data_IF_002436709192
#
_entry.id   IF_002436709192
#
_cell.length_a   1.000
_cell.length_b   1.000
_cell.length_c   1.000
_cell.angle_alpha   90.00
_cell.angle_beta   90.00
_cell.angle_gamma   90.00
#
_symmetry.space_group_name_H-M   'P 1'
#
loop_
_entity.id
_entity.type
_entity.pdbx_description
1 polymer ?
#
# COMPACT_ATOMS: atom_id res chain seq x y z
N UNK A 1 -38.54 -34.01 30.47
CA UNK A 1 -38.20 -32.87 30.88
C UNK A 1 -36.84 -32.98 29.95
N UNK A 2 -36.44 -32.01 28.49
CA UNK A 2 -35.35 -31.90 28.38
C UNK A 2 -35.01 -30.71 29.35
N UNK A 3 -33.74 -31.61 29.51
CA UNK A 3 -32.73 -30.68 30.34
C UNK A 3 -32.14 -29.20 29.28
N UNK A 4 -32.64 -28.29 29.92
CA UNK A 4 -32.37 -27.02 29.91
C UNK A 4 -30.72 -27.01 29.88
N UNK A 5 -29.73 -27.22 29.40
CA UNK A 5 -28.21 -26.92 28.88
C UNK A 5 -28.24 -25.76 30.46
N UNK A 6 -26.95 -25.46 30.79
CA UNK A 6 -27.07 -24.40 31.51
C UNK A 6 -26.72 -22.88 30.45
N UNK A 7 -27.38 -22.17 31.16
CA UNK A 7 -27.85 -20.61 30.48
C UNK A 7 -26.47 -20.24 29.99
N UNK A 8 -25.30 -20.25 29.26
CA UNK A 8 -24.67 -19.69 28.72
C UNK A 8 -24.74 -18.04 28.56
N UNK A 9 -23.92 -17.32 29.27
CA UNK A 9 -23.51 -16.16 29.63
C UNK A 9 -22.81 -15.52 27.85
N UNK A 10 -21.84 -16.36 27.87
CA UNK A 10 -21.61 -16.23 26.37
C UNK A 10 -21.00 -17.45 25.61
N UNK A 11 -21.04 -17.53 24.50
CA UNK A 11 -20.54 -18.67 23.56
C UNK A 11 -19.66 -17.90 22.53
N UNK A 12 -18.63 -18.59 22.11
CA UNK A 12 -17.29 -18.37 21.07
C UNK A 12 -17.38 -20.01 20.14
N UNK A 13 -17.65 -19.85 18.76
CA UNK A 13 -17.66 -20.63 17.89
C UNK A 13 -17.17 -20.60 17.21
N UNK A 14 -16.25 -21.42 16.34
CA UNK A 14 -15.57 -21.56 14.89
C UNK A 14 -16.69 -22.60 14.59
N UNK A 15 -16.77 -22.00 13.32
CA UNK A 15 -17.39 -22.50 12.55
C UNK A 15 -16.69 -23.35 11.40
N UNK A 16 -15.63 -23.28 11.02
CA UNK A 16 -15.24 -23.71 9.81
C UNK A 16 -13.69 -24.15 10.35
N UNK A 17 -13.35 -24.85 11.82
CA UNK A 17 -12.35 -25.74 12.67
C UNK A 17 -11.82 -26.66 11.76
N UNK A 18 -12.81 -27.82 11.61
CA UNK A 18 -12.70 -28.71 10.39
C UNK A 18 -11.81 -28.10 9.35
N UNK A 19 -12.02 -27.56 8.54
CA UNK A 19 -11.34 -27.04 7.02
C UNK A 19 -9.42 -26.36 7.76
N UNK A 20 -9.56 -25.93 9.07
CA UNK A 20 -8.21 -25.73 9.60
C UNK A 20 -7.56 -26.05 10.35
N UNK A 21 -7.89 -27.97 10.43
CA UNK A 21 -7.65 -28.25 11.63
C UNK A 21 -6.01 -29.13 11.22
N UNK A 22 -5.99 -29.36 9.32
CA UNK A 22 -5.05 -29.94 9.54
C UNK A 22 -4.26 -29.03 9.29
N UNK A 23 -3.93 -27.90 9.27
CA UNK A 23 -3.01 -26.54 8.96
C UNK A 23 -2.90 -26.23 10.62
N UNK A 24 -4.06 -27.00 11.23
CA UNK A 24 -2.96 -26.83 12.84
C UNK A 24 -2.32 -27.78 13.79
N UNK A 25 -2.77 -29.09 13.23
CA UNK A 25 -2.72 -30.62 13.59
C UNK A 25 -1.25 -30.30 13.67
N UNK A 26 -0.41 -30.10 12.45
CA UNK A 26 1.10 -29.81 12.19
C UNK A 26 2.39 -28.62 12.47
N UNK A 27 2.65 -29.05 13.54
CA UNK A 27 3.62 -27.42 14.01
C UNK A 27 4.62 -27.33 12.80
N UNK A 28 4.33 -26.92 11.88
CA UNK A 28 5.57 -26.64 10.56
C UNK A 28 6.27 -25.38 10.68
N UNK A 29 7.63 -25.31 10.72
CA UNK A 29 7.89 -24.48 10.75
C UNK A 29 7.77 -23.16 9.10
N UNK A 30 7.11 -24.18 7.90
CA UNK A 30 6.83 -23.14 6.40
C UNK A 30 5.52 -22.08 7.06
N UNK A 31 5.16 -21.21 6.33
CA UNK A 31 4.23 -20.35 6.67
C UNK A 31 2.43 -21.22 5.90
N UNK A 32 2.00 -21.18 6.73
CA UNK A 32 0.22 -21.75 6.80
C UNK A 32 -0.08 -20.13 6.87
N UNK A 33 -1.39 -20.05 5.94
CA UNK A 33 -2.09 -19.36 6.27
C UNK A 33 -3.83 -19.69 5.70
N UNK A 34 -4.69 -19.53 7.09
CA UNK A 34 -6.26 -19.64 7.08
C UNK A 34 -6.93 -18.67 7.54
N UNK A 35 -8.39 -19.20 7.45
CA UNK A 35 -9.26 -18.24 8.03
C UNK A 35 -10.33 -18.93 8.61
N UNK A 36 -10.62 -18.18 10.06
CA UNK A 36 -11.23 -18.27 10.61
C UNK A 36 -12.51 -17.90 11.06
N UNK A 37 -13.72 -18.49 11.17
CA UNK A 37 -15.38 -18.16 10.81
C UNK A 37 -16.13 -18.10 12.22
N UNK A 38 -15.90 -17.13 13.41
CA UNK A 38 -16.33 -17.27 14.29
C UNK A 38 -17.09 -16.32 14.73
N UNK A 39 -18.43 -17.37 15.57
CA UNK A 39 -19.68 -16.65 15.97
C UNK A 39 -19.62 -16.58 17.54
N UNK A 40 -19.59 -15.26 17.92
CA UNK A 40 -19.89 -14.98 19.58
C UNK A 40 -21.29 -14.50 19.40
N UNK A 41 -21.58 -15.57 20.36
CA UNK A 41 -23.04 -14.97 21.14
C UNK A 41 -22.78 -14.38 22.61
N UNK A 42 -23.68 -13.64 22.55
CA UNK A 42 -23.69 -12.88 24.57
C UNK A 42 -25.31 -12.59 24.62
N UNK A 43 -25.67 -13.42 25.24
CA UNK A 43 -27.61 -13.56 25.69
C UNK A 43 -27.88 -13.31 23.98
N UNK A 44 -28.78 -12.69 23.97
CA UNK A 44 -29.35 -12.24 22.63
C UNK A 44 -28.79 -11.65 21.14
N UNK A 45 -27.29 -10.96 21.52
CA UNK A 45 -26.75 -10.90 20.39
C UNK A 45 -25.65 -11.56 19.61
N UNK A 46 -25.52 -11.54 18.66
CA UNK A 46 -24.74 -12.60 17.74
C UNK A 46 -24.00 -11.17 17.15
N UNK A 47 -22.30 -11.77 17.11
CA UNK A 47 -21.47 -11.09 16.43
C UNK A 47 -20.58 -11.94 15.57
N UNK A 48 -20.48 -11.68 14.23
CA UNK A 48 -19.92 -13.01 13.26
C UNK A 48 -18.69 -12.14 12.90
N UNK A 49 -17.88 -12.69 12.95
CA UNK A 49 -16.33 -12.76 13.08
C UNK A 49 -15.61 -13.31 11.21
N UNK A 50 -14.90 -12.80 10.42
CA UNK A 50 -13.78 -13.33 9.65
C UNK A 50 -12.50 -12.94 9.84
N UNK A 51 -11.75 -13.91 10.25
CA UNK A 51 -10.60 -13.80 10.47
C UNK A 51 -9.51 -14.17 9.35
N UNK A 52 -8.34 -13.57 9.25
CA UNK A 52 -7.13 -13.86 8.03
C UNK A 52 -6.12 -14.65 9.34
N UNK A 53 -5.56 -15.36 9.21
CA UNK A 53 -4.46 -15.68 10.13
C UNK A 53 -2.90 -16.49 9.42
N UNK A 54 -1.87 -16.27 9.80
CA UNK A 54 -0.74 -16.47 9.32
C UNK A 54 -0.14 -16.93 10.13
N UNK A 55 0.53 -18.32 10.34
CA UNK A 55 1.28 -18.74 11.23
C UNK A 55 2.50 -19.46 10.73
N UNK A 56 3.47 -19.59 11.42
CA UNK A 56 5.05 -20.01 10.43
C UNK A 56 5.70 -19.42 11.64
N UNK A 57 7.11 -19.55 10.69
CA UNK A 57 8.77 -19.31 11.63
C UNK A 57 9.62 -19.33 10.61
N UNK A 58 11.09 -18.77 11.12
CA UNK A 58 12.11 -19.18 10.49
C UNK A 58 12.97 -20.70 10.95
N UNK A 59 13.07 -21.60 10.11
CA UNK A 59 13.90 -23.05 10.13
C UNK A 59 14.89 -22.78 10.15
N UNK A 60 15.42 -21.74 10.02
CA UNK A 60 17.04 -21.03 10.37
C UNK A 60 17.13 -19.33 10.51
N UNK A 61 17.67 -19.18 11.89
CA UNK A 61 18.14 -18.19 12.01
C UNK A 61 19.65 -17.62 11.14
N UNK A 62 19.53 -16.65 10.33
CA UNK A 62 20.51 -16.09 9.95
C UNK A 62 21.85 -16.08 10.24
N UNK A 63 22.97 -16.35 9.84
CA UNK A 63 24.38 -16.07 10.63
C UNK A 63 24.50 -14.86 11.15
N UNK A 64 23.85 -13.55 10.83
CA UNK A 64 24.17 -12.20 11.26
C UNK A 64 23.65 -12.41 12.68
N UNK A 65 22.32 -13.23 13.08
CA UNK A 65 22.13 -13.25 14.64
C UNK A 65 22.45 -14.32 14.76
N UNK A 66 24.08 -14.77 15.45
CA UNK A 66 24.55 -15.47 15.92
C UNK A 66 24.38 -15.76 17.30
N UNK A 67 24.26 -14.68 18.31
CA UNK A 67 23.61 -14.54 19.90
C UNK A 67 22.45 -15.43 20.05
N UNK A 68 21.34 -14.95 18.86
CA UNK A 68 19.93 -15.50 18.85
C UNK A 68 20.07 -17.41 18.27
N UNK A 69 21.06 -17.26 17.57
CA UNK A 69 21.13 -18.79 17.26
C UNK A 69 21.34 -19.86 18.58
N UNK A 70 22.52 -19.03 19.39
CA UNK A 70 22.88 -19.95 20.41
C UNK A 70 21.78 -20.22 21.34
N UNK A 71 20.65 -18.63 21.55
CA UNK A 71 20.06 -18.61 22.54
C UNK A 71 18.74 -19.93 22.43
N UNK A 72 17.85 -19.65 21.05
CA UNK A 72 17.38 -20.56 20.73
C UNK A 72 17.63 -22.01 21.21
N UNK A 73 18.89 -22.46 20.87
CA UNK A 73 19.69 -23.62 21.12
C UNK A 73 19.71 -24.04 22.58
N UNK A 74 19.90 -23.34 22.97
CA UNK A 74 20.32 -23.38 24.97
C UNK A 74 18.57 -23.36 25.75
N UNK A 75 17.68 -22.20 24.86
CA UNK A 75 16.11 -22.34 25.43
C UNK A 75 15.26 -23.49 25.03
N UNK A 76 16.23 -23.65 24.05
CA UNK A 76 15.48 -25.18 23.26
C UNK A 76 13.81 -24.54 22.35
N UNK A 77 14.03 -23.18 21.88
CA UNK A 77 12.50 -22.64 21.72
C UNK A 77 13.00 -22.35 19.82
N UNK A 78 12.25 -22.56 19.02
CA UNK A 78 12.14 -22.05 17.52
C UNK A 78 11.77 -20.38 17.59
N UNK A 79 11.97 -19.42 16.21
CA UNK A 79 11.45 -18.25 16.74
C UNK A 79 10.01 -18.75 15.31
N UNK A 80 9.03 -18.58 16.09
CA UNK A 80 7.20 -18.50 15.36
C UNK A 80 6.96 -17.60 15.61
N UNK A 81 5.56 -17.78 15.36
CA UNK A 81 4.43 -17.18 15.69
C UNK A 81 3.00 -16.92 14.40
N UNK A 82 2.60 -15.91 14.78
CA UNK A 82 1.70 -15.71 13.88
C UNK A 82 1.29 -14.13 13.54
N UNK A 83 0.57 -13.86 13.02
CA UNK A 83 -0.07 -12.43 12.57
C UNK A 83 -1.91 -12.76 12.23
N UNK A 84 -2.87 -12.02 12.84
CA UNK A 84 -3.91 -12.56 12.54
C UNK A 84 -4.77 -11.05 12.00
N UNK A 85 -5.41 -10.44 11.21
CA UNK A 85 -6.33 -9.49 10.86
C UNK A 85 -7.40 -10.21 10.91
N UNK A 86 -8.34 -9.09 10.78
CA UNK A 86 -9.94 -9.01 10.79
C UNK A 86 -10.47 -8.56 9.22
N UNK A 87 -11.08 -9.69 8.86
CA UNK A 87 -11.76 -9.45 7.27
C UNK A 87 -13.05 -8.67 7.53
N UNK A 88 -13.57 -9.31 8.22
CA UNK A 88 -14.94 -8.88 8.54
C UNK A 88 -15.91 -8.96 9.74
N UNK A 89 -16.50 -8.10 10.22
CA UNK A 89 -17.51 -8.26 11.28
C UNK A 89 -18.79 -7.99 11.37
N UNK A 90 -19.69 -8.10 11.81
CA UNK A 90 -21.28 -7.89 11.68
C UNK A 90 -21.72 -8.26 12.88
N UNK A 91 -22.81 -7.56 13.87
CA UNK A 91 -23.67 -8.10 14.93
C UNK A 91 -24.73 -8.08 13.91
N UNK A 92 -25.59 -7.73 12.66
CA UNK A 92 -26.33 -8.53 12.00
C UNK A 92 -26.25 -9.37 10.46
N UNK A 93 -25.34 -9.54 10.06
CA UNK A 93 -25.03 -10.52 9.35
C UNK A 93 -24.83 -11.69 9.94
N UNK A 94 -24.90 -12.74 9.25
CA UNK A 94 -24.12 -14.03 9.13
C UNK A 94 -23.31 -14.02 8.85
N UNK A 95 -22.20 -14.89 8.94
CA UNK A 95 -20.98 -15.43 8.50
C UNK A 95 -20.87 -15.41 6.56
N UNK A 96 -22.12 -16.24 5.81
CA UNK A 96 -22.40 -16.42 4.95
C UNK A 96 -22.92 -15.59 3.59
N UNK A 97 -23.72 -14.29 4.39
CA UNK A 97 -23.73 -13.14 3.61
C UNK A 97 -22.40 -12.08 3.91
N UNK A 98 -21.75 -12.56 4.93
CA UNK A 98 -20.36 -11.34 4.97
C UNK A 98 -19.42 -12.02 3.60
N UNK A 99 -19.17 -13.59 3.89
CA UNK A 99 -18.29 -14.09 2.48
C UNK A 99 -18.72 -13.72 0.96
N UNK A 100 -20.53 -13.89 0.99
CA UNK A 100 -20.99 -13.25 -0.08
C UNK A 100 -21.00 -12.13 -0.84
N UNK A 101 -20.53 -11.12 0.02
CA UNK A 101 -20.22 -9.64 -0.18
C UNK A 101 -18.98 -9.69 -0.18
N UNK A 102 -18.01 -10.50 -0.21
CA UNK A 102 -16.43 -10.31 -0.29
C UNK A 102 -16.16 -9.45 0.57
N UNK A 103 -16.21 -9.59 1.96
CA UNK A 103 -15.72 -8.96 3.10
C UNK A 103 -15.96 -7.47 3.03
N UNK A 104 -16.82 -6.72 2.69
CA UNK A 104 -17.06 -5.37 2.11
C UNK A 104 -16.72 -4.60 3.27
N UNK A 105 -16.27 -4.62 4.04
CA UNK A 105 -15.89 -3.37 5.30
C UNK A 105 -15.02 -4.20 6.37
N UNK A 106 -13.39 -4.16 6.32
CA UNK A 106 -12.63 -4.79 7.49
C UNK A 106 -12.70 -3.71 8.31
N UNK A 107 -13.29 -4.16 9.46
CA UNK A 107 -13.42 -3.13 10.77
C UNK A 107 -11.32 -2.86 11.02
N UNK A 108 -11.75 -1.56 11.96
CA UNK A 108 -10.31 -0.99 12.62
C UNK A 108 -10.34 -1.87 13.76
N UNK A 109 -9.65 -2.61 13.18
CA UNK A 109 -8.50 -3.60 14.62
C UNK A 109 -7.60 -3.06 15.66
N UNK A 110 -8.08 -2.76 16.41
CA UNK A 110 -7.07 -2.55 17.91
C UNK A 110 -6.16 -3.76 18.55
N UNK A 111 -5.19 -4.26 17.77
CA UNK A 111 -3.98 -5.12 17.92
C UNK A 111 -3.27 -4.95 19.73
N UNK A 112 -3.72 -6.47 19.60
CA UNK A 112 -2.95 -7.23 20.56
C UNK A 112 -1.40 -7.98 20.50
N UNK A 113 -0.93 -8.33 21.36
CA UNK A 113 0.47 -9.41 21.25
C UNK A 113 -0.07 -10.21 22.35
N UNK A 114 -0.02 -11.61 22.12
CA UNK A 114 -0.18 -12.69 23.06
C UNK A 114 1.22 -13.12 22.97
N UNK A 115 0.89 -14.00 24.09
CA UNK A 115 2.40 -15.03 24.16
C UNK A 115 1.33 -15.94 25.30
N UNK A 116 1.96 -17.28 24.94
CA UNK A 116 1.05 -18.28 25.65
C UNK A 116 0.86 -18.18 26.73
N UNK A 117 1.24 -18.24 27.97
CA UNK A 117 1.34 -17.39 29.42
C UNK A 117 0.83 -16.19 29.93
N UNK A 118 1.13 -15.57 29.63
CA UNK A 118 0.70 -13.83 29.77
C UNK A 118 -0.13 -13.43 29.61
N UNK A 119 -1.22 -12.49 30.16
CA UNK A 119 -2.20 -11.09 29.38
C UNK A 119 -1.45 -10.74 28.06
N UNK A 120 -2.46 -10.53 27.24
CA UNK A 120 -2.30 -9.59 26.04
C UNK A 120 -1.68 -7.95 26.18
N UNK A 121 -0.53 -7.35 25.75
CA UNK A 121 -0.08 -6.56 25.56
C UNK A 121 -0.60 -5.77 24.41
N UNK A 122 -1.25 -4.70 24.58
CA UNK A 122 -2.25 -3.78 23.90
C UNK A 122 -0.61 -2.78 22.91
N UNK A 123 -0.96 -3.95 21.53
CA UNK A 123 -0.12 -3.07 20.93
C UNK A 123 -0.63 -1.87 19.77
N UNK A 124 -1.65 -1.72 19.75
CA UNK A 124 -2.47 -0.63 18.59
C UNK A 124 -2.14 -0.95 17.33
N UNK A 125 -1.56 -2.35 16.45
CA UNK A 125 -1.91 -2.24 15.65
C UNK A 125 -2.59 -2.89 14.99
N UNK A 126 -3.08 -2.63 13.45
CA UNK A 126 -4.36 -3.08 12.59
C UNK A 126 -4.19 -4.85 12.71
N UNK A 127 -3.43 -5.60 13.08
CA UNK A 127 -3.27 -6.89 13.67
C UNK A 127 -3.24 -7.18 14.68
N UNK A 128 -3.50 -8.67 15.32
CA UNK A 128 -3.02 -9.30 16.37
C UNK A 128 -1.42 -9.98 15.86
N UNK A 129 -0.93 -9.96 16.94
CA UNK A 129 0.34 -10.52 17.03
C UNK A 129 0.20 -11.50 17.81
N UNK A 130 1.17 -12.91 17.70
CA UNK A 130 1.60 -13.45 18.38
C UNK A 130 2.91 -14.40 18.53
N UNK A 131 3.52 -14.64 19.27
CA UNK A 131 5.31 -15.57 19.44
C UNK A 131 5.41 -16.41 20.02
N UNK A 132 6.44 -16.87 19.95
CA UNK A 132 7.13 -18.10 20.65
C UNK A 132 7.93 -16.83 21.66
N UNK A 133 7.79 -16.21 22.30
CA UNK A 133 8.12 -14.66 23.00
C UNK A 133 8.72 -15.77 24.79
N UNK A 134 9.91 -15.05 24.28
CA UNK A 134 10.95 -15.57 25.94
C UNK A 134 10.19 -14.74 27.01
N UNK A 135 9.90 -15.49 28.02
CA UNK A 135 9.39 -14.88 29.14
C UNK A 135 10.51 -14.75 30.58
N UNK A 136 10.61 -14.31 31.56
CA UNK A 136 10.96 -14.36 33.00
C UNK A 136 9.83 -15.37 33.76
N UNK A 137 10.50 -15.58 34.90
CA UNK A 137 9.31 -16.33 35.71
C UNK A 137 8.75 -14.97 36.69
N UNK A 138 8.89 -13.82 36.44
CA UNK A 138 8.24 -13.02 36.79
C UNK A 138 6.92 -12.58 35.67
N UNK A 139 5.51 -13.11 35.71
CA UNK A 139 4.84 -12.49 34.74
C UNK A 139 4.34 -11.15 34.67
N UNK A 140 4.66 -10.53 35.05
CA UNK A 140 4.57 -8.52 35.10
C UNK A 140 5.90 -8.47 34.78
N UNK A 141 5.99 -8.18 33.62
CA UNK A 141 7.20 -7.42 32.53
C UNK A 141 6.42 -6.31 31.59
N UNK A 142 6.76 -5.24 32.09
CA UNK A 142 6.53 -3.95 31.26
C UNK A 142 6.85 -4.12 29.73
N UNK A 143 6.34 -3.57 29.18
CA UNK A 143 6.61 -3.52 27.61
C UNK A 143 8.24 -3.24 27.40
N UNK A 144 8.55 -2.70 28.00
CA UNK A 144 10.55 -2.05 28.04
C UNK A 144 11.13 -2.84 28.87
N UNK A 145 10.80 -4.04 29.45
CA UNK A 145 11.10 -4.94 30.10
C UNK A 145 11.36 -6.32 29.33
N UNK A 146 9.90 -6.85 28.38
CA UNK A 146 9.67 -7.33 27.30
C UNK A 146 10.78 -7.33 26.17
N UNK A 147 10.79 -6.21 25.52
CA UNK A 147 11.53 -5.51 24.37
C UNK A 147 12.77 -4.85 24.62
N UNK A 148 13.27 -4.18 25.30
CA UNK A 148 14.03 -2.97 25.82
C UNK A 148 15.28 -3.37 26.88
N UNK A 149 14.94 -4.29 27.51
CA UNK A 149 16.40 -4.89 28.34
C UNK A 149 17.31 -5.91 27.55
N UNK A 150 18.70 -4.83 27.92
CA UNK A 150 19.73 -5.80 27.45
C UNK A 150 20.11 -7.46 28.24
N UNK A 151 19.02 -8.01 28.23
CA UNK A 151 19.25 -10.04 28.19
C UNK A 151 18.59 -10.86 26.97
N UNK A 152 19.11 -11.42 27.27
CA UNK A 152 18.55 -12.18 25.93
C UNK A 152 17.69 -13.09 25.30
N UNK A 153 16.77 -12.87 26.43
CA UNK A 153 15.11 -13.07 26.56
C UNK A 153 14.64 -11.49 25.77
N UNK A 154 15.04 -10.33 25.93
CA UNK A 154 14.27 -9.32 24.73
C UNK A 154 15.15 -9.61 23.88
N UNK A 155 16.31 -9.41 23.91
CA UNK A 155 16.75 -9.72 22.06
C UNK A 155 16.01 -10.90 20.84
N UNK A 156 16.00 -11.87 22.00
CA UNK A 156 15.32 -12.86 21.96
C UNK A 156 13.16 -12.74 20.95
N UNK A 157 12.62 -11.90 22.25
CA UNK A 157 11.09 -11.26 21.79
C UNK A 157 11.56 -10.21 20.48
N UNK A 158 12.80 -9.03 20.62
CA UNK A 158 12.71 -8.34 19.56
C UNK A 158 13.47 -8.78 18.15
N UNK A 159 13.92 -9.88 18.16
CA UNK A 159 14.22 -10.51 16.95
C UNK A 159 13.07 -11.29 16.68
N UNK A 160 11.74 -11.93 17.58
CA UNK A 160 10.34 -12.91 16.42
C UNK A 160 9.50 -11.43 15.99
N UNK A 161 9.77 -10.32 16.93
CA UNK A 161 8.69 -8.88 16.46
C UNK A 161 9.67 -8.43 15.61
N UNK A 162 10.59 -8.10 15.13
CA UNK A 162 11.40 -7.37 14.20
C UNK A 162 11.50 -7.88 12.96
N UNK A 163 11.82 -9.32 12.76
CA UNK A 163 11.84 -9.88 11.83
C UNK A 163 11.22 -10.70 11.36
N UNK A 164 10.81 -12.34 12.06
CA UNK A 164 9.96 -13.28 12.01
C UNK A 164 8.32 -12.72 11.70
N UNK A 165 7.75 -11.94 12.83
CA UNK A 165 6.62 -11.43 12.18
C UNK A 165 6.37 -10.29 11.40
N UNK A 166 6.90 -9.55 10.90
CA UNK A 166 6.88 -8.86 9.86
C UNK A 166 6.93 -9.76 8.16
N UNK A 167 7.65 -10.65 8.28
CA UNK A 167 8.06 -12.18 7.54
C UNK A 167 6.12 -13.01 7.33
N UNK A 168 5.88 -13.00 8.25
CA UNK A 168 4.24 -13.58 8.41
C UNK A 168 3.04 -12.51 8.18
N UNK A 169 3.71 -11.47 8.36
CA UNK A 169 2.65 -10.14 8.25
C UNK A 169 2.43 -9.88 6.42
N UNK A 170 3.75 -9.90 6.18
CA UNK A 170 3.71 -9.73 4.67
C UNK A 170 2.80 -11.04 3.73
N UNK A 171 2.76 -11.92 4.46
CA UNK A 171 2.21 -13.49 3.66
C UNK A 171 0.66 -12.85 3.86
N UNK A 172 0.60 -12.81 4.97
CA UNK A 172 -1.25 -12.20 5.32
C UNK A 172 -1.68 -11.05 4.38
N UNK A 173 -0.44 -10.02 4.20
CA UNK A 173 -1.24 -9.40 3.26
C UNK A 173 -1.05 -9.99 1.85
N UNK A 174 -0.74 -10.70 1.30
CA UNK A 174 -0.09 -11.69 0.30
C UNK A 174 -1.58 -12.19 0.01
N UNK A 175 -2.23 -12.68 1.14
CA UNK A 175 -3.45 -13.23 0.93
C UNK A 175 -4.67 -12.63 0.79
N UNK A 176 -4.59 -11.44 1.31
CA UNK A 176 -5.70 -10.77 1.33
C UNK A 176 -5.90 -10.16 0.13
N UNK A 177 -4.86 -9.49 -0.48
CA UNK A 177 -4.46 -9.05 -1.99
C UNK A 177 -5.09 -10.01 -2.62
N UNK A 178 -4.82 -11.66 -2.70
CA UNK A 178 -5.77 -12.73 -3.74
C UNK A 178 -7.20 -11.97 -3.54
N UNK A 179 -7.93 -12.05 -2.34
CA UNK A 179 -9.19 -12.16 -1.86
C UNK A 179 -9.61 -10.21 -2.69
N UNK A 180 -9.25 -10.00 -2.86
CA UNK A 180 -9.34 -8.38 -3.32
C UNK A 180 -8.87 -8.28 -4.81
N UNK A 181 -8.31 -9.21 -5.28
CA UNK A 181 -7.97 -9.58 -6.77
C UNK A 181 -9.70 -10.25 -7.25
N UNK A 182 -9.88 -10.95 -6.34
CA UNK A 182 -11.43 -11.93 -6.20
C UNK A 182 -12.61 -10.86 -6.07
N UNK A 183 -12.41 -10.25 -5.95
CA UNK A 183 -13.35 -8.93 -5.67
C UNK A 183 -13.56 -7.81 -6.27
N UNK A 184 -12.30 -7.57 -7.06
CA UNK A 184 -12.21 -6.67 -8.20
C UNK A 184 -13.08 -7.42 -9.66
N UNK A 185 -12.52 -8.61 -9.69
CA UNK A 185 -13.51 -9.22 -10.66
C UNK A 185 -14.66 -9.46 -10.68
N UNK A 186 -15.79 -9.22 -9.60
CA UNK A 186 -16.83 -9.18 -9.27
C UNK A 186 -17.51 -7.47 -9.18
N UNK A 187 -16.58 -6.54 -8.43
CA UNK A 187 -17.52 -5.59 -8.83
C UNK A 187 -16.80 -4.40 -9.86
N UNK A 188 -15.89 -4.78 -10.59
CA UNK A 188 -15.23 -4.01 -11.94
C UNK A 188 -15.02 -2.50 -11.81
N UNK A 189 -15.78 -1.92 -12.10
CA UNK A 189 -15.20 -0.30 -12.11
C UNK A 189 -15.94 0.66 -11.17
N UNK A 190 -16.78 0.03 -10.40
CA UNK A 190 -16.99 0.51 -8.34
C UNK A 190 -15.56 -0.22 -7.44
N UNK A 191 -15.15 -1.18 -8.04
CA UNK A 191 -14.01 -1.89 -7.03
C UNK A 191 -13.12 -0.42 -6.51
N UNK A 192 -13.01 -0.30 -5.08
CA UNK A 192 -12.10 0.12 -3.95
C UNK A 192 -11.24 -0.42 -3.38
N UNK A 193 -10.07 -1.09 -3.35
CA UNK A 193 -8.99 -1.18 -2.58
C UNK A 193 -9.23 -0.85 -0.87
N UNK A 194 -9.02 -2.37 -0.45
CA UNK A 194 -9.14 -1.99 1.34
C UNK A 194 -7.58 -2.19 1.44
N UNK A 195 -6.64 -2.42 0.53
CA UNK A 195 -5.10 -2.92 1.16
C UNK A 195 -4.74 -1.68 2.18
N UNK A 196 -4.13 -0.37 1.27
CA UNK A 196 -3.55 0.84 1.62
C UNK A 196 -4.62 1.70 2.65
N UNK A 197 -5.46 0.99 2.80
CA UNK A 197 -6.56 2.00 3.59
C UNK A 197 -7.04 1.61 5.06
N UNK A 198 -7.21 0.00 4.75
CA UNK A 198 -7.31 -0.91 6.08
C UNK A 198 -6.31 -1.83 6.73
N UNK A 199 -5.94 -2.31 5.48
CA UNK A 199 -4.41 -3.08 5.88
C UNK A 199 -2.73 -2.48 6.32
N UNK A 200 -3.08 -1.23 6.13
CA UNK A 200 -1.60 -0.50 6.37
C UNK A 200 -0.86 -0.92 7.68
N UNK A 201 0.44 -1.32 7.73
CA UNK A 201 0.79 -1.97 8.80
C UNK A 201 1.12 -0.92 10.08
N UNK A 202 1.14 0.58 9.35
CA UNK A 202 1.83 1.52 10.52
C UNK A 202 0.34 2.38 10.90
N UNK A 203 0.01 3.34 11.70
CA UNK A 203 -1.23 4.15 12.11
C UNK A 203 -0.17 5.24 13.14
N UNK A 204 -1.07 6.19 13.34
CA UNK A 204 -0.70 7.61 13.45
C UNK A 204 -0.28 7.15 15.24
N UNK A 205 -1.46 6.18 16.23
CA UNK A 205 -1.51 6.10 17.38
C UNK A 205 0.17 5.37 17.78
N UNK A 206 0.35 4.37 17.50
CA UNK A 206 1.27 3.47 17.40
C UNK A 206 2.97 3.94 18.56
N UNK A 207 3.32 3.17 19.20
CA UNK A 207 4.57 3.51 20.20
C UNK A 207 5.82 3.53 19.33
N UNK A 208 6.87 4.10 19.83
CA UNK A 208 8.42 3.60 18.64
C UNK A 208 8.36 2.00 18.50
N UNK A 209 8.33 1.31 19.31
CA UNK A 209 8.34 0.01 18.94
C UNK A 209 7.28 -0.87 17.83
N UNK A 210 6.44 -0.54 18.42
CA UNK A 210 5.46 -1.30 17.04
C UNK A 210 5.13 -0.04 15.76
N UNK A 211 5.86 0.94 15.57
CA UNK A 211 6.43 1.72 14.72
C UNK A 211 7.39 1.24 14.06
N UNK A 212 8.62 0.90 15.01
CA UNK A 212 9.43 0.06 14.18
C UNK A 212 9.42 -1.36 13.47
N UNK A 213 8.54 -2.04 13.96
CA UNK A 213 7.23 -3.08 13.77
C UNK A 213 6.77 -2.98 12.37
N UNK A 214 5.78 -1.90 12.36
CA UNK A 214 5.28 -1.72 10.66
C UNK A 214 6.16 -1.29 10.00
N UNK A 215 7.36 -0.41 10.02
CA UNK A 215 8.38 -0.30 9.23
C UNK A 215 8.82 -1.31 8.41
N UNK A 216 8.99 -1.98 9.19
CA UNK A 216 9.88 -3.14 9.12
C UNK A 216 8.68 -4.16 7.73
N UNK A 217 7.71 -4.23 7.79
CA UNK A 217 6.44 -4.69 7.01
C UNK A 217 7.15 -3.99 6.10
N UNK A 218 6.38 -2.75 6.02
CA UNK A 218 6.98 -1.71 4.67
C UNK A 218 8.35 -1.71 4.19
N UNK A 219 9.41 -2.07 5.03
CA UNK A 219 10.45 -2.55 3.98
C UNK A 219 10.39 -3.75 3.14
N UNK A 220 10.02 -4.98 3.78
CA UNK A 220 9.79 -5.99 3.14
C UNK A 220 9.31 -5.71 2.25
N UNK A 221 7.90 -5.09 2.08
CA UNK A 221 6.73 -5.47 1.45
C UNK A 221 7.61 -4.79 -0.09
N UNK A 222 8.29 -3.54 0.11
CA UNK A 222 9.50 -3.26 -1.03
C UNK A 222 10.28 -3.86 -1.48
N UNK A 223 11.12 -4.70 -0.62
CA UNK A 223 12.47 -5.26 -1.20
C UNK A 223 12.02 -6.68 -1.74
N UNK A 224 11.37 -7.37 -1.44
CA UNK A 224 10.76 -8.59 -2.09
C UNK A 224 9.40 -8.53 -3.11
N UNK A 225 9.52 -6.98 -3.55
CA UNK A 225 8.66 -7.11 -4.59
C UNK A 225 7.29 -7.39 -4.09
N UNK A 226 6.50 -7.66 -3.32
CA UNK A 226 5.26 -7.70 -3.04
C UNK A 226 4.31 -7.05 -3.97
N UNK A 227 3.18 -8.25 -4.61
CA UNK A 227 1.87 -7.16 -5.20
C UNK A 227 1.21 -6.82 -4.07
N UNK A 228 0.91 -5.01 -3.51
CA UNK A 228 -0.09 -4.97 -2.52
C UNK A 228 -0.49 -3.49 -3.05
N UNK A 229 0.28 -2.41 -3.94
CA UNK A 229 -0.25 -1.04 -3.70
C UNK A 229 -1.12 -1.74 -5.41
N UNK A 230 -1.96 -0.60 -5.22
CA UNK A 230 -3.32 -0.79 -6.05
C UNK A 230 -2.99 0.57 -7.16
N UNK A 231 -2.90 0.21 -8.51
CA UNK A 231 -2.88 1.33 -9.59
C UNK A 231 -4.21 1.01 -10.46
N UNK A 232 -5.03 2.05 -11.31
CA UNK A 232 -5.97 1.94 -11.96
C UNK A 232 -5.13 2.10 -13.18
N UNK A 233 -4.05 1.68 -13.41
CA UNK A 233 -3.68 1.36 -14.85
C UNK A 233 -4.01 0.10 -15.63
N UNK A 234 -4.57 0.34 -16.77
CA UNK A 234 -4.75 -0.61 -17.81
C UNK A 234 -5.82 -1.72 -16.83
N UNK A 235 -7.02 -0.55 -16.41
CA UNK A 235 -8.15 -1.30 -15.68
C UNK A 235 -8.32 -2.12 -14.89
N UNK A 236 -7.38 -1.74 -13.82
CA UNK A 236 -7.18 -2.01 -12.19
C UNK A 236 -6.33 -3.08 -11.59
N UNK A 237 -5.08 -2.96 -11.22
CA UNK A 237 -4.14 -4.21 -10.67
C UNK A 237 -3.47 -4.08 -10.03
N UNK A 238 -3.08 -5.01 -8.80
CA UNK A 238 -1.85 -5.00 -8.10
C UNK A 238 -0.69 -4.75 -8.35
N UNK A 239 0.06 -3.84 -8.29
CA UNK A 239 1.79 -4.05 -8.21
C UNK A 239 2.54 -3.58 -7.28
N UNK A 240 3.70 -4.13 -7.42
CA UNK A 240 5.10 -4.26 -6.45
C UNK A 240 5.55 -2.51 -6.45
N UNK A 241 5.97 -2.21 -5.17
CA UNK A 241 6.69 -0.64 -4.78
C UNK A 241 7.43 -0.83 -5.75
N UNK A 242 7.99 -1.55 -6.79
CA UNK A 242 9.14 -0.92 -7.77
C UNK A 242 8.74 -0.41 -8.93
N UNK A 243 7.44 -1.41 -9.41
CA UNK A 243 6.52 -0.95 -10.41
C UNK A 243 5.50 0.20 -10.43
N UNK A 244 5.13 0.55 -9.12
CA UNK A 244 4.52 1.58 -8.51
C UNK A 244 5.17 3.07 -8.81
N UNK A 245 4.16 4.18 -9.11
CA UNK A 245 4.52 5.70 -9.19
C UNK A 245 3.90 6.34 -8.28
N UNK A 246 4.13 6.97 -7.01
CA UNK A 246 3.62 7.33 -6.27
C UNK A 246 3.17 8.89 -6.27
N UNK A 247 1.79 9.01 -6.06
CA UNK A 247 0.88 10.59 -6.01
C UNK A 247 0.46 10.62 -4.69
N UNK A 248 0.51 11.41 -3.89
CA UNK A 248 -0.69 12.09 -2.82
C UNK A 248 -2.15 11.80 -3.58
N UNK A 249 -2.86 11.35 -2.45
CA UNK A 249 -3.91 11.08 -2.55
C UNK A 249 -5.03 12.52 -3.27
N UNK A 250 -4.56 13.87 -2.84
CA UNK A 250 -5.24 14.95 -3.16
C UNK A 250 -4.90 15.49 -4.43
N UNK A 251 -4.09 14.87 -5.28
CA UNK A 251 -3.59 15.05 -6.87
C UNK A 251 -4.34 13.70 -7.81
N UNK A 252 -5.79 13.34 -7.19
CA UNK A 252 -6.05 12.66 -8.10
C UNK A 252 -6.38 12.63 -9.64
N UNK A 253 -6.82 14.56 -9.86
CA UNK A 253 -6.70 14.60 -11.31
C UNK A 253 -5.45 14.22 -12.19
N UNK A 254 -4.36 14.56 -11.46
CA UNK A 254 -3.00 14.25 -12.24
C UNK A 254 -2.89 12.66 -12.74
N UNK A 255 -3.47 11.65 -11.24
CA UNK A 255 -3.31 10.52 -11.22
C UNK A 255 -4.05 10.00 -12.75
N UNK A 256 -5.68 10.57 -12.88
CA UNK A 256 -6.28 9.88 -13.61
C UNK A 256 -5.75 10.80 -14.90
N UNK A 257 -5.13 11.03 -15.18
CA UNK A 257 -4.45 11.52 -16.45
C UNK A 257 -2.93 10.71 -16.78
N UNK A 258 -2.51 10.21 -15.84
CA UNK A 258 -1.35 9.57 -16.13
C UNK A 258 -1.72 8.09 -16.17
N UNK A 259 -2.59 7.59 -15.92
CA UNK A 259 -3.56 6.33 -16.11
C UNK A 259 -3.88 6.24 -17.79
N UNK A 260 -4.42 7.57 -17.70
CA UNK A 260 -5.22 7.40 -19.20
C UNK A 260 -4.24 7.72 -20.43
N UNK A 261 -2.84 7.79 -19.97
CA UNK A 261 -2.04 7.71 -21.13
C UNK A 261 -2.03 6.98 -22.18
N UNK A 262 -1.72 7.16 -23.62
CA UNK A 262 -1.40 5.57 -24.37
C UNK A 262 -0.67 4.49 -23.83
N UNK A 263 0.27 5.04 -23.23
CA UNK A 263 0.90 3.68 -22.16
C UNK A 263 0.75 4.47 -20.85
N UNK A 264 0.02 3.92 -20.34
CA UNK A 264 -0.29 4.10 -18.61
C UNK A 264 0.76 4.07 -17.60
N UNK A 265 1.05 4.78 -16.94
CA UNK A 265 1.90 5.09 -16.04
C UNK A 265 1.34 4.42 -14.55
N UNK A 266 1.83 3.68 -14.12
CA UNK A 266 0.89 3.11 -13.25
C UNK A 266 0.98 3.74 -11.60
N UNK A 267 0.38 4.77 -11.42
CA UNK A 267 -0.11 5.73 -10.61
C UNK A 267 -0.37 4.85 -9.84
N UNK A 268 0.25 5.06 -8.16
CA UNK A 268 -0.33 4.49 -6.57
C UNK A 268 -0.92 5.51 -6.36
N UNK A 269 -1.99 5.63 -5.95
CA UNK A 269 -2.48 7.24 -4.83
C UNK A 269 -2.09 6.89 -3.49
N UNK A 270 -1.17 7.70 -2.92
CA UNK A 270 -1.42 7.16 -1.38
C UNK A 270 -1.28 8.58 -0.26
N UNK A 271 -1.88 8.51 0.96
CA UNK A 271 -1.66 9.72 1.63
C UNK A 271 -0.46 10.14 2.48
N UNK A 272 -0.05 11.36 2.40
CA UNK A 272 0.90 12.09 3.11
C UNK A 272 1.29 11.28 4.08
N UNK A 273 0.58 10.75 4.99
CA UNK A 273 1.58 10.17 6.33
C UNK A 273 2.10 9.21 6.04
N UNK A 274 1.77 7.74 4.61
CA UNK A 274 2.40 6.67 4.20
C UNK A 274 3.45 7.04 3.28
N UNK A 275 3.00 8.58 2.81
CA UNK A 275 4.53 8.57 2.01
C UNK A 275 5.64 9.45 3.15
N UNK A 276 5.27 9.94 4.15
CA UNK A 276 6.40 10.06 4.77
C UNK A 276 6.91 9.10 5.39
N UNK A 277 6.71 7.93 5.82
CA UNK A 277 6.73 7.09 6.09
C UNK A 277 7.64 6.12 5.36
N UNK A 278 7.30 6.10 4.07
CA UNK A 278 8.09 5.33 2.85
C UNK A 278 9.83 6.29 2.93
N UNK A 279 9.55 7.83 2.71
CA UNK A 279 10.62 8.65 3.08
C UNK A 279 11.57 8.64 3.99
N UNK A 280 11.05 8.18 5.91
CA UNK A 280 11.70 7.85 6.57
C UNK A 280 12.42 6.50 6.54
N UNK A 281 11.91 5.57 5.55
CA UNK A 281 12.90 4.26 4.96
C UNK A 281 13.41 4.82 4.31
N UNK A 282 13.50 5.41 3.23
CA UNK A 282 14.73 6.35 2.13
C UNK A 282 16.05 6.81 3.24
N UNK A 283 15.22 7.87 3.86
CA UNK A 283 16.03 8.10 5.20
C UNK A 283 16.99 7.09 6.02
N UNK A 284 16.89 6.17 6.03
CA UNK A 284 17.44 5.44 7.00
C UNK A 284 18.46 4.58 6.07
N UNK A 285 18.56 4.40 4.90
CA UNK A 285 19.19 3.92 4.03
C UNK A 285 19.43 2.38 3.97
N UNK A 286 18.41 1.69 4.90
CA UNK A 286 18.34 0.83 5.13
C UNK A 286 16.72 -0.15 4.46
N UNK A 287 16.59 -0.50 3.39
CA UNK A 287 17.99 -0.74 2.63
C UNK A 287 18.32 0.04 1.43
N UNK A 288 19.77 0.25 0.98
CA UNK A 288 20.45 1.13 0.29
C UNK A 288 19.69 1.55 -0.83
N UNK A 289 19.17 0.52 -1.72
CA UNK A 289 18.13 0.74 -2.79
C UNK A 289 16.92 1.06 -2.88
N UNK A 290 16.07 0.63 -1.49
CA UNK A 290 14.81 1.12 -1.46
C UNK A 290 13.65 1.35 -2.57
N UNK A 291 12.75 0.29 -3.36
CA UNK A 291 12.57 1.01 -4.58
C UNK A 291 11.06 1.76 -4.08
N UNK A 292 11.49 2.82 -3.80
CA UNK A 292 10.30 3.87 -3.67
C UNK A 292 10.53 5.17 -4.17
N UNK A 293 9.61 5.63 -5.49
CA UNK A 293 9.59 6.53 -6.37
C UNK A 293 8.29 7.56 -6.78
N UNK A 294 8.87 8.53 -6.10
CA UNK A 294 7.51 9.41 -5.99
C UNK A 294 7.29 10.22 -7.27
N UNK A 295 6.29 10.40 -7.43
CA UNK A 295 6.15 11.30 -9.43
C UNK A 295 6.88 12.41 -9.56
N UNK A 296 7.42 13.23 -10.02
CA UNK A 296 7.76 14.47 -10.53
C UNK A 296 7.68 15.14 -12.02
N UNK A 297 7.58 16.14 -11.92
CA UNK A 297 7.19 15.89 -13.63
C UNK A 297 8.48 16.11 -14.19
N UNK A 298 9.66 15.51 -13.52
CA UNK A 298 10.88 15.38 -14.43
C UNK A 298 10.69 13.59 -15.03
N UNK A 299 10.18 12.56 -13.85
CA UNK A 299 9.39 11.76 -13.80
C UNK A 299 8.94 11.59 -14.63
N UNK A 300 7.83 11.97 -15.01
CA UNK A 300 6.72 11.94 -15.84
C UNK A 300 7.17 12.34 -17.23
N UNK A 301 7.96 13.19 -16.98
CA UNK A 301 8.88 13.65 -18.80
C UNK A 301 9.63 12.19 -18.97
N UNK A 302 10.77 11.63 -18.24
CA UNK A 302 11.06 10.50 -18.55
C UNK A 302 10.66 9.59 -18.62
N UNK A 303 9.49 9.17 -18.48
CA UNK A 303 8.62 8.04 -18.75
C UNK A 303 7.58 8.46 -20.65
N UNK A 304 7.18 9.38 -20.17
CA UNK A 304 6.90 9.77 -21.43
C UNK A 304 7.97 9.69 -22.85
N UNK A 305 9.60 9.52 -22.45
CA UNK A 305 10.51 9.73 -23.52
C UNK A 305 10.48 8.20 -23.95
N UNK A 306 10.67 7.23 -22.78
CA UNK A 306 10.69 6.04 -23.10
C UNK A 306 9.51 5.29 -23.89
N UNK A 307 8.05 6.02 -24.32
CA UNK A 307 7.04 6.08 -24.98
C UNK A 307 7.69 5.83 -26.27
N UNK A 308 8.35 6.76 -26.92
CA UNK A 308 9.20 6.91 -28.45
C UNK A 308 9.42 4.96 -29.25
N UNK A 309 9.22 5.55 -30.24
CA UNK A 309 8.26 6.64 -31.20
C UNK A 309 7.06 6.44 -30.78
N UNK A 310 6.32 8.23 -30.82
CA UNK A 310 4.77 8.55 -30.49
C UNK A 310 3.62 8.26 -31.73
N UNK A 311 2.93 7.02 -31.40
CA UNK A 311 1.87 6.96 -32.62
C UNK A 311 1.30 8.05 -32.98
N UNK A 312 0.79 8.85 -32.31
CA UNK A 312 -0.01 10.36 -32.14
C UNK A 312 0.99 11.12 -30.85
N UNK A 313 0.13 12.61 -31.66
CA UNK A 313 0.68 13.74 -30.60
C UNK A 313 -0.23 13.89 -29.65
N UNK A 314 -1.29 13.67 -29.34
CA UNK A 314 -2.21 13.42 -29.05
C UNK A 314 -2.07 12.33 -27.83
N UNK A 315 -1.05 12.24 -26.17
CA UNK A 315 -1.01 11.17 -25.92
C UNK A 315 -1.78 10.60 -24.58
N UNK A 316 -2.82 11.61 -24.34
CA UNK A 316 -4.05 11.35 -23.50
C UNK A 316 -5.17 10.92 -24.26
N UNK A 317 -5.81 10.07 -23.49
CA UNK A 317 -6.69 9.36 -24.33
C UNK A 317 -7.97 10.08 -23.80
N UNK A 318 -9.04 10.29 -24.76
CA UNK A 318 -10.69 10.72 -24.63
C UNK A 318 -10.59 12.31 -23.57
N UNK A 319 -9.75 12.55 -24.35
CA UNK A 319 -9.42 14.02 -23.81
C UNK A 319 -9.81 14.99 -24.59
N UNK A 320 -11.61 15.47 -24.67
CA UNK A 320 -12.16 16.17 -25.70
C UNK A 320 -11.58 17.45 -25.62
N UNK A 321 -11.32 18.40 -25.02
CA UNK A 321 -10.69 19.31 -24.02
C UNK A 321 -9.09 19.40 -24.17
N UNK A 322 -8.60 20.88 -23.96
CA UNK A 322 -7.23 20.60 -23.76
C UNK A 322 -6.93 20.70 -22.05
N UNK A 323 -7.51 20.62 -21.64
CA UNK A 323 -7.59 20.53 -19.83
C UNK A 323 -7.02 20.15 -19.51
N UNK A 324 -6.82 18.76 -19.69
CA UNK A 324 -6.09 17.63 -18.55
C UNK A 324 -4.60 17.91 -19.80
N UNK A 325 -4.19 18.12 -20.71
CA UNK A 325 -2.99 18.88 -21.16
C UNK A 325 -2.62 20.17 -20.01
N UNK A 326 -3.62 21.04 -19.58
CA UNK A 326 -3.31 21.79 -19.19
C UNK A 326 -2.67 21.59 -17.62
N UNK A 327 -3.29 20.52 -16.92
CA UNK A 327 -3.49 20.21 -15.59
C UNK A 327 -2.02 19.32 -16.13
N UNK A 328 -1.70 18.28 -16.80
CA UNK A 328 -0.49 17.70 -16.75
C UNK A 328 0.69 18.93 -17.07
N UNK A 329 1.06 19.85 -17.47
CA UNK A 329 2.17 20.52 -18.11
C UNK A 329 1.86 21.46 -16.56
N UNK A 330 1.15 21.74 -15.77
CA UNK A 330 0.95 22.85 -14.80
C UNK A 330 1.72 22.22 -13.47
N UNK A 331 1.31 20.50 -13.79
CA UNK A 331 2.09 19.93 -12.51
C UNK A 331 3.56 19.92 -13.17
N UNK A 332 4.37 19.16 -14.44
CA UNK A 332 5.14 19.02 -15.07
C UNK A 332 6.16 20.07 -14.63
N UNK A 333 5.67 21.52 -15.19
CA UNK A 333 6.25 22.73 -14.28
C UNK A 333 6.95 23.31 -13.20
N UNK A 334 5.92 22.88 -12.24
CA UNK A 334 5.90 22.84 -10.97
C UNK A 334 7.48 22.46 -10.38
N UNK A 335 8.48 21.26 -11.22
CA UNK A 335 9.58 20.83 -11.22
C UNK A 335 10.69 21.86 -12.45
N UNK A 336 11.44 22.68 -11.86
CA UNK A 336 12.27 23.54 -12.95
C UNK A 336 13.25 22.01 -13.48
N UNK A 337 13.83 21.26 -13.22
CA UNK A 337 14.53 20.13 -13.51
C UNK A 337 13.72 19.41 -14.76
N UNK A 338 12.07 19.39 -14.68
CA UNK A 338 12.06 19.32 -15.97
C UNK A 338 11.79 19.49 -17.08
N UNK A 339 12.27 20.94 -17.16
CA UNK A 339 12.16 21.25 -18.31
C UNK A 339 13.67 20.95 -19.97
N UNK A 340 14.47 20.44 -19.28
CA UNK A 340 15.64 19.66 -20.26
C UNK A 340 15.19 18.29 -20.41
N UNK A 341 14.15 17.89 -19.93
CA UNK A 341 13.47 16.35 -20.33
C UNK A 341 12.21 16.65 -21.25
N UNK A 342 11.72 17.76 -21.61
CA UNK A 342 10.86 18.40 -22.42
C UNK A 342 10.87 18.17 -24.11
N UNK A 343 12.15 17.98 -24.69
CA UNK A 343 12.54 17.94 -25.65
C UNK A 343 11.87 17.17 -26.65
N UNK A 344 11.16 17.19 -27.63
CA UNK A 344 10.35 16.81 -28.26
C UNK A 344 9.27 15.54 -27.97
N UNK A 345 8.93 16.17 -26.37
CA UNK A 345 7.73 15.44 -26.24
C UNK A 345 7.04 16.18 -27.09
N UNK A 346 5.10 15.68 -27.11
CA UNK A 346 4.19 15.87 -27.35
C UNK A 346 3.29 16.86 -26.66
N UNK A 347 3.62 17.77 -25.94
CA UNK A 347 2.91 18.26 -24.74
C UNK A 347 2.53 19.86 -24.83
N UNK A 348 2.97 20.71 -26.81
CA UNK A 348 2.50 22.00 -26.36
C UNK A 348 0.98 22.11 -27.07
N UNK A 349 0.08 22.82 -25.89
CA UNK A 349 -1.61 23.08 -26.73
C UNK A 349 -1.23 24.03 -27.95
N UNK A 350 -1.77 23.88 -28.87
CA UNK A 350 -1.94 24.74 -30.07
C UNK A 350 -3.39 25.06 -30.14
N UNK A 351 -3.27 26.05 -30.62
CA UNK A 351 -4.53 27.23 -30.82
C UNK A 351 -5.55 26.78 -31.79
N UNK A 352 -5.86 25.45 -32.82
CA UNK A 352 -6.17 24.83 -33.47
C UNK A 352 -6.72 23.41 -32.47
N UNK A 353 -6.41 23.20 -31.44
CA UNK A 353 -6.87 21.97 -30.60
C UNK A 353 -5.85 20.85 -30.58
N UNK A 354 -4.95 21.02 -31.23
CA UNK A 354 -4.02 19.79 -31.46
C UNK A 354 -3.29 20.02 -30.57
N UNK A 355 -2.21 18.81 -30.42
CA UNK A 355 -0.98 19.03 -29.57
C UNK A 355 0.52 18.67 -30.50
N UNK A 356 1.19 19.67 -30.21
CA UNK A 356 2.51 20.04 -30.63
C UNK A 356 3.36 19.41 -29.70
N UNK A 357 4.76 19.70 -30.37
CA UNK A 357 6.05 18.79 -29.91
C UNK A 357 7.26 19.97 -29.61
N UNK A 358 7.73 20.26 -28.22
CA UNK A 358 8.63 20.94 -27.98
C UNK A 358 9.88 20.61 -28.95
N UNK A 359 10.59 21.57 -28.97
CA UNK A 359 11.87 22.07 -30.21
C UNK A 359 11.77 21.00 -30.87
N UNK A 360 11.00 20.76 -31.72
CA UNK A 360 10.70 19.98 -33.11
C UNK A 360 10.19 21.58 -34.24
N UNK A 361 9.80 22.59 -33.83
CA UNK A 361 9.49 23.67 -35.07
C UNK A 361 9.56 24.83 -33.89
N UNK A 362 9.47 25.74 -34.49
CA UNK A 362 8.94 27.59 -34.18
C UNK A 362 7.69 27.72 -33.53
N UNK A 363 7.11 27.88 -32.46
CA UNK A 363 5.84 27.89 -31.66
C UNK A 363 5.80 29.34 -31.42
N UNK A 364 4.79 29.91 -31.46
CA UNK A 364 4.72 31.35 -31.40
C UNK A 364 3.32 31.26 -30.40
N UNK A 365 3.30 32.57 -29.00
CA UNK A 365 2.69 32.90 -28.51
C UNK A 365 1.57 34.39 -28.81
N UNK A 366 0.50 33.58 -29.20
CA UNK A 366 -0.57 34.32 -30.07
C UNK A 366 -1.82 35.25 -28.77
N UNK A 367 -2.16 36.12 -29.30
CA UNK A 367 -3.80 36.81 -29.27
C UNK A 367 -4.40 36.67 -29.93
N UNK A 368 -5.92 36.73 -29.44
CA UNK A 368 -6.87 36.34 -30.43
C UNK A 368 -6.96 36.95 -31.37
N UNK A 369 -6.83 38.31 -32.02
CA UNK A 369 -6.18 39.23 -32.68
C UNK A 369 -5.13 38.74 -33.73
N UNK A 370 -3.87 38.18 -33.41
CA UNK A 370 -3.40 37.22 -34.10
C UNK A 370 -3.59 35.82 -34.96
N UNK A 371 -4.66 35.43 -34.05
CA UNK A 371 -5.70 34.27 -34.34
C UNK A 371 -6.42 34.40 -36.23
N UNK A 372 -7.16 35.62 -36.04
CA UNK A 372 -7.78 36.78 -36.26
C UNK A 372 -7.29 36.83 -37.83
N UNK A 373 -6.19 37.49 -37.87
CA UNK A 373 -5.19 37.74 -39.24
C UNK A 373 -4.70 36.75 -39.84
N UNK A 374 -4.41 35.78 -38.98
CA UNK A 374 -3.41 34.50 -39.20
C UNK A 374 -4.47 33.41 -39.33
N UNK A 375 -5.27 33.10 -40.13
CA UNK A 375 -6.60 31.47 -39.53
C UNK A 375 -5.75 30.40 -39.94
N UNK A 376 -4.69 30.51 -40.94
CA UNK A 376 -4.20 29.69 -41.74
C UNK A 376 -2.71 28.95 -40.26
N UNK A 377 -2.17 30.16 -39.81
CA UNK A 377 -1.58 29.34 -38.93
C UNK A 377 -1.41 29.11 -37.13
N UNK A 378 -2.82 28.45 -36.71
CA UNK A 378 -2.98 28.29 -35.69
C UNK A 378 -2.53 26.68 -34.97
N UNK A 379 -1.83 26.27 -35.98
CA UNK A 379 -1.00 24.60 -35.85
C UNK A 379 0.62 25.50 -35.26
N UNK A 380 0.87 26.80 -35.56
CA UNK A 380 1.94 27.29 -35.14
C UNK A 380 1.92 28.07 -33.66
N UNK A 381 0.83 28.48 -33.21
CA UNK A 381 0.19 29.28 -32.04
C UNK A 381 0.07 28.45 -30.55
N UNK A 382 0.70 28.88 -29.87
CA UNK A 382 0.01 28.33 -28.43
C UNK A 382 -1.47 28.62 -27.99
N UNK A 383 -2.18 27.73 -27.61
CA UNK A 383 -3.84 28.21 -27.63
C UNK A 383 -3.80 29.40 -26.59
N UNK A 384 -4.58 30.19 -27.04
CA UNK A 384 -5.30 31.22 -26.55
C UNK A 384 -5.62 31.03 -25.02
N UNK A 385 -6.34 29.86 -25.04
CA UNK A 385 -6.80 29.84 -23.67
C UNK A 385 -5.89 28.91 -22.26
N UNK A 386 -4.83 29.69 -22.80
CA UNK A 386 -3.75 29.20 -21.22
C UNK A 386 -4.09 30.14 -19.92
N UNK A 387 -3.84 28.99 -19.55
CA UNK A 387 -4.27 29.39 -17.59
C UNK A 387 -2.74 30.26 -17.64
N UNK A 388 -3.35 31.46 -16.61
CA UNK A 388 -2.28 32.41 -16.32
C UNK A 388 -0.29 31.70 -16.03
N UNK A 389 -0.56 30.73 -15.00
CA UNK A 389 0.62 30.47 -15.24
C UNK A 389 1.35 29.83 -15.61
N UNK A 390 0.69 28.83 -16.65
CA UNK A 390 1.00 28.34 -17.76
C UNK A 390 1.47 29.44 -18.64
N UNK A 391 1.38 30.45 -18.95
CA UNK A 391 0.93 31.77 -20.03
C UNK A 391 2.48 32.44 -19.30
N UNK A 392 3.12 32.42 -18.15
CA UNK A 392 3.54 33.55 -17.72
C UNK A 392 5.52 32.22 -17.76
N UNK A 393 5.09 31.17 -17.63
CA UNK A 393 6.03 30.33 -17.69
C UNK A 393 6.93 30.18 -19.34
N UNK A 394 5.67 29.89 -20.49
CA UNK A 394 5.88 29.98 -21.70
C UNK A 394 6.81 31.31 -22.67
N UNK A 395 5.99 32.37 -21.46
CA UNK A 395 6.84 33.72 -21.57
C UNK A 395 7.85 33.62 -20.87
N UNK A 396 8.40 32.93 -20.09
CA UNK A 396 9.91 33.22 -19.46
C UNK A 396 11.19 33.31 -20.24
N UNK A 397 12.01 34.04 -20.02
CA UNK A 397 13.29 33.79 -20.74
C UNK A 397 14.09 32.36 -19.87
N UNK A 398 14.38 32.16 -18.72
CA UNK A 398 14.63 30.76 -18.48
C UNK A 398 13.65 29.51 -19.43
N UNK A 399 12.93 29.72 -19.68
CA UNK A 399 12.12 28.40 -20.49
C UNK A 399 12.16 28.54 -22.29
N UNK A 400 12.48 29.72 -22.74
CA UNK A 400 12.68 30.74 -23.98
C UNK A 400 13.78 29.95 -24.57
N UNK A 401 15.22 29.64 -23.65
CA UNK A 401 16.35 29.10 -24.16
C UNK A 401 16.63 27.60 -24.00
#
# INVERSE_FOLDING_TARGET
MKEQGPDLIWQAKINNIDSCRNSRIDSVDDEQIYQLDIEISQYAQKVSEIWAICTGGHDKIKSEFKEIKEFSQKERIKPRGGVASLLARSDKKSLDELKAESFPNPPKLKGEIFSYLSLSMDSKLGVHLNGNFSLSSSRLQTENDFLKSDCDNAKWNTYILHEVLPDLHIKLLEYIVKLEEARHLEEGTNFTPHTAKNFWPINKYLTDLYKIYGLNVVRKLGVNEQKFFWTEANGGQFVSLKEARILEEEESDIANILVNLEVPIRVVKLDKDKMGQLDEIVKSKKPKNFPYTPISGKLVCEELQLMRPFKNNNIIRNDGTQDSLFQLLTFIFQDKKSFKHLARLPLVPLSDGSVGKFGGQKIYIGKQKHLDLFPNCRSRLISINLPKDLLEIFSSDEFSK
#
